data_IF_468118280115
#
_entry.id   IF_468118280115
#
_cell.length_a   1.000
_cell.length_b   1.000
_cell.length_c   1.000
_cell.angle_alpha   90.00
_cell.angle_beta   90.00
_cell.angle_gamma   90.00
#
_symmetry.space_group_name_H-M   'P 1'
#
loop_
_entity.id
_entity.type
_entity.pdbx_description
1 polymer ?
#
# COMPACT_ATOMS: atom_id res chain seq x y z
N UNK A 1 -10.75 9.86 8.71
CA UNK A 1 -9.32 9.74 9.18
C UNK A 1 -8.41 9.29 7.35
N UNK A 2 -7.17 10.28 7.91
CA UNK A 2 -6.35 10.09 6.38
C UNK A 2 -5.23 8.98 6.62
N UNK A 3 -4.58 8.98 5.72
CA UNK A 3 -3.60 8.23 5.51
C UNK A 3 -2.32 9.01 5.81
N UNK A 4 -1.15 9.13 6.92
CA UNK A 4 -0.65 9.85 7.47
C UNK A 4 0.85 9.32 6.55
N UNK A 5 1.71 9.88 5.77
CA UNK A 5 2.99 9.33 5.55
C UNK A 5 3.93 10.52 6.04
N UNK A 6 4.96 9.60 6.57
CA UNK A 6 5.88 9.83 6.87
C UNK A 6 7.02 10.99 6.24
N UNK A 7 6.85 11.14 4.86
CA UNK A 7 8.20 11.39 4.10
C UNK A 7 7.22 12.32 2.71
N UNK A 8 7.28 13.81 2.14
CA UNK A 8 6.71 13.94 1.25
C UNK A 8 6.76 12.98 -0.36
N UNK A 9 7.75 12.02 -0.28
CA UNK A 9 7.93 10.90 -1.54
C UNK A 9 7.03 10.08 -1.61
N UNK A 10 6.66 9.65 -0.21
CA UNK A 10 6.15 8.23 0.19
C UNK A 10 4.53 8.34 -0.69
N UNK A 11 4.15 9.38 -0.48
CA UNK A 11 2.83 9.47 -1.41
C UNK A 11 3.20 8.77 -3.06
N UNK A 12 4.39 9.49 -3.35
CA UNK A 12 4.61 9.40 -4.52
C UNK A 12 4.72 8.01 -5.09
N UNK A 13 5.91 7.72 -4.45
CA UNK A 13 6.33 6.25 -4.48
C UNK A 13 4.96 5.28 -4.64
N UNK A 14 4.30 5.28 -3.44
CA UNK A 14 2.58 4.73 -3.82
C UNK A 14 2.00 4.78 -4.82
N UNK A 15 1.93 5.98 -5.58
CA UNK A 15 1.16 6.52 -6.76
C UNK A 15 1.96 5.64 -8.04
N UNK A 16 3.09 5.57 -8.03
CA UNK A 16 3.79 5.26 -8.46
C UNK A 16 3.67 3.60 -8.64
N UNK A 17 3.95 3.02 -7.40
CA UNK A 17 3.49 1.28 -7.49
C UNK A 17 1.98 0.91 -7.69
N UNK A 18 0.77 1.70 -7.36
CA UNK A 18 -0.32 1.70 -7.98
C UNK A 18 -0.75 1.66 -9.47
N UNK A 19 0.48 2.83 -9.92
CA UNK A 19 0.32 2.65 -11.54
C UNK A 19 0.53 1.94 -12.04
N UNK A 20 1.82 1.21 -11.22
CA UNK A 20 2.70 0.24 -12.51
C UNK A 20 1.82 -1.57 -12.11
N UNK A 21 1.28 -1.70 -10.83
CA UNK A 21 0.33 -2.55 -10.91
C UNK A 21 -0.55 -2.72 -11.32
N UNK A 22 -0.70 -1.53 -12.57
CA UNK A 22 -2.07 -1.22 -13.11
C UNK A 22 -3.66 -1.01 -12.31
N UNK A 23 -3.35 -1.10 -11.05
CA UNK A 23 -4.45 -1.19 -9.76
C UNK A 23 -5.26 0.57 -9.71
N UNK A 24 -5.97 0.57 -10.23
CA UNK A 24 -6.58 1.99 -10.96
C UNK A 24 -7.36 2.41 -9.12
N UNK A 25 -7.66 1.43 -8.40
CA UNK A 25 -8.50 1.52 -7.37
C UNK A 25 -8.10 2.01 -6.13
N UNK A 26 -6.81 1.31 -5.76
CA UNK A 26 -5.39 1.39 -4.58
C UNK A 26 -5.10 3.00 -5.54
N UNK A 27 -4.60 3.58 -6.60
CA UNK A 27 -4.45 4.45 -6.56
C UNK A 27 -5.58 5.93 -7.09
N UNK A 28 -6.93 5.57 -6.54
CA UNK A 28 -7.95 6.30 -6.44
C UNK A 28 -7.68 6.47 -4.89
N UNK A 29 -7.70 5.86 -4.04
CA UNK A 29 -8.04 5.57 -2.18
C UNK A 29 -6.11 6.19 -1.87
N UNK A 30 -5.06 6.67 -2.69
CA UNK A 30 -3.97 6.46 -1.94
C UNK A 30 -4.06 8.18 -2.71
N UNK A 31 -4.83 8.77 -3.81
CA UNK A 31 -4.73 9.90 -4.15
C UNK A 31 -5.61 10.84 -3.44
N UNK A 32 -6.82 10.10 -2.79
CA UNK A 32 -7.85 10.50 -1.50
C UNK A 32 -7.14 10.33 -0.17
N UNK A 33 -6.20 9.85 -0.11
CA UNK A 33 -5.51 9.62 1.40
C UNK A 33 -6.41 9.15 2.68
N UNK A 34 -7.66 8.28 1.83
CA UNK A 34 -8.55 7.92 2.89
C UNK A 34 -9.26 6.76 2.18
N UNK A 35 -9.77 5.63 3.05
CA UNK A 35 -10.85 4.43 3.03
C UNK A 35 -12.02 4.96 3.09
N UNK A 36 -13.40 4.61 1.99
CA UNK A 36 -14.94 5.07 2.25
C UNK A 36 -15.90 4.03 2.71
N UNK A 37 -15.04 2.72 2.78
CA UNK A 37 -15.65 1.32 3.23
C UNK A 37 -14.55 0.84 3.44
N UNK A 38 -15.18 -0.85 4.04
CA UNK A 38 -14.25 -1.92 4.22
C UNK A 38 -14.44 -2.69 2.52
N UNK A 39 -15.09 -2.57 2.07
CA UNK A 39 -14.36 -2.92 0.49
C UNK A 39 -12.80 -2.58 0.02
N UNK A 40 -12.91 -1.18 0.36
CA UNK A 40 -11.76 -0.22 -0.29
C UNK A 40 -10.22 -0.61 0.57
N UNK A 41 -10.90 -0.89 2.20
CA UNK A 41 -9.85 -1.66 3.17
C UNK A 41 -9.35 -2.51 2.86
N UNK A 42 -9.62 -3.30 2.37
CA UNK A 42 -9.41 -5.08 2.03
C UNK A 42 -8.70 -4.36 0.85
N UNK A 43 -9.01 -3.80 -0.40
CA UNK A 43 -8.38 -3.59 -1.46
C UNK A 43 -7.27 -2.80 -1.19
N UNK A 44 -7.10 -2.06 -0.80
CA UNK A 44 -5.98 -1.25 -0.36
C UNK A 44 -4.83 -2.34 0.53
N UNK A 45 -5.23 -3.33 1.16
CA UNK A 45 -4.56 -4.13 2.15
C UNK A 45 -3.85 -5.25 1.03
N UNK A 46 -4.95 -5.41 0.18
CA UNK A 46 -4.70 -6.45 -0.97
C UNK A 46 -3.44 -5.67 -1.87
N UNK A 47 -3.70 -4.64 -2.50
CA UNK A 47 -2.90 -3.79 -2.80
C UNK A 47 -1.23 -4.04 -2.28
N UNK A 48 -0.99 -3.45 -1.23
CA UNK A 48 0.48 -3.76 -0.61
C UNK A 48 0.82 -4.78 -0.41
N UNK A 49 0.04 -6.32 -0.14
CA UNK A 49 0.90 -7.22 -0.10
C UNK A 49 0.83 -8.17 -1.85
N UNK A 50 0.17 -7.53 -2.27
CA UNK A 50 0.20 -7.58 -3.78
C UNK A 50 1.80 -7.02 -4.22
N UNK A 51 1.95 -5.71 -3.97
CA UNK A 51 3.32 -5.29 -3.75
C UNK A 51 4.51 -5.61 -3.53
N UNK A 52 4.33 -6.54 -2.12
CA UNK A 52 5.29 -7.12 -1.44
C UNK A 52 6.28 -8.38 -2.20
N UNK A 53 4.82 -8.90 -3.17
CA UNK A 53 4.71 -10.29 -3.74
C UNK A 53 5.72 -9.65 -5.09
N UNK A 54 5.16 -8.68 -5.53
CA UNK A 54 5.68 -8.29 -6.98
C UNK A 54 7.04 -7.60 -6.82
N UNK A 55 7.26 -7.03 -5.91
CA UNK A 55 8.79 -6.26 -5.51
C UNK A 55 9.85 -7.85 -5.40
N UNK A 56 9.85 -8.61 -4.78
CA UNK A 56 10.39 -9.88 -4.57
C UNK A 56 10.90 -10.66 -5.60
N UNK A 57 10.40 -10.10 -7.07
CA UNK A 57 10.50 -10.50 -8.08
C UNK A 57 12.01 -10.08 -9.30
N UNK A 58 12.03 -8.75 -8.46
CA UNK A 58 13.17 -8.04 -8.82
C UNK A 58 12.53 -6.89 -9.71
N UNK A 59 10.81 -6.10 -9.31
CA UNK A 59 10.10 -4.95 -9.49
C UNK A 59 11.01 -3.55 -9.54
N UNK A 60 11.38 -3.22 -10.89
CA UNK A 60 11.56 -1.68 -10.81
C UNK A 60 11.61 -0.73 -9.99
N UNK A 61 12.36 0.34 -9.57
CA UNK A 61 12.06 1.40 -8.24
C UNK A 61 11.34 2.37 -8.74
N UNK A 62 10.55 2.78 -7.40
CA UNK A 62 9.58 3.65 -7.70
C UNK A 62 10.46 5.52 -8.31
N UNK A 63 10.18 6.54 -8.89
CA UNK A 63 10.23 7.81 -9.43
C UNK A 63 11.32 8.63 -8.39
N UNK A 64 11.53 7.91 -7.16
CA UNK A 64 12.14 8.66 -5.69
C UNK A 64 13.56 8.36 -5.53
N UNK A 65 14.55 8.93 -5.19
CA UNK A 65 15.67 8.77 -4.42
C UNK A 65 15.52 7.62 -3.46
N UNK A 66 16.17 6.44 -3.14
CA UNK A 66 15.96 5.39 -2.72
C UNK A 66 15.20 4.01 -3.46
N UNK A 67 15.44 2.55 -3.13
CA UNK A 67 15.23 1.50 -3.39
C UNK A 67 13.81 1.09 -3.06
N UNK A 68 13.17 -0.28 -4.28
CA UNK A 68 11.84 -0.41 -3.52
C UNK A 68 12.06 -1.15 -2.14
N UNK A 69 12.65 -1.59 -1.80
CA UNK A 69 12.76 -2.26 -0.45
C UNK A 69 12.31 -1.02 0.31
N UNK A 70 13.05 0.20 0.24
CA UNK A 70 12.70 0.82 1.06
C UNK A 70 11.66 1.56 0.73
N UNK A 71 10.87 1.87 0.31
CA UNK A 71 9.63 2.24 0.06
C UNK A 71 8.25 1.34 0.61
N UNK A 72 8.94 0.13 0.50
CA UNK A 72 7.72 -0.74 0.55
C UNK A 72 7.75 -0.80 2.43
N UNK A 73 9.10 -0.80 2.78
CA UNK A 73 8.82 -0.37 4.37
C UNK A 73 7.98 0.51 4.93
N UNK A 74 8.13 2.08 4.31
CA UNK A 74 7.57 2.67 4.62
C UNK A 74 6.04 2.82 4.15
N UNK A 75 5.76 2.57 3.30
CA UNK A 75 3.91 1.91 3.12
C UNK A 75 3.59 0.90 3.82
N UNK A 76 4.25 -0.12 4.28
CA UNK A 76 4.15 -1.16 5.46
C UNK A 76 3.02 -0.71 6.51
N UNK A 77 4.48 0.93 7.37
CA UNK A 77 3.78 1.46 8.23
C UNK A 77 2.52 2.42 8.05
N UNK A 78 2.70 2.91 7.12
CA UNK A 78 2.17 4.25 6.72
C UNK A 78 0.67 3.72 6.38
N UNK A 79 0.69 2.82 5.61
CA UNK A 79 -0.45 2.04 5.23
C UNK A 79 -1.30 1.26 6.29
N UNK A 80 -0.31 0.24 6.73
CA UNK A 80 -0.51 -0.94 8.19
C UNK A 80 -1.21 0.10 9.56
N UNK A 81 -0.43 0.77 9.85
CA UNK A 81 -1.24 1.74 10.67
C UNK A 81 -2.56 2.99 10.75
N UNK A 82 -2.34 3.07 9.84
CA UNK A 82 -3.74 4.11 9.04
C UNK A 82 -5.16 2.82 9.20
N UNK A 83 -4.45 1.89 8.38
CA UNK A 83 -6.00 0.62 8.44
C UNK A 83 -6.16 0.51 9.78
N UNK A 84 -5.34 0.14 10.84
CA UNK A 84 -5.39 -0.05 12.36
C UNK A 84 -6.21 0.80 12.65
N UNK A 85 -5.87 2.30 13.18
CA UNK A 85 -6.38 2.96 13.75
C UNK A 85 -7.80 3.71 13.23
N UNK A 86 -7.75 3.06 11.86
CA UNK A 86 -9.35 3.75 11.15
C UNK A 86 -10.20 2.23 11.24
N UNK A 87 -9.80 1.17 12.31
CA UNK A 87 -10.68 0.06 12.45
C UNK A 87 -10.87 -0.86 11.41
N UNK A 88 -9.67 -1.25 10.90
CA UNK A 88 -9.32 -2.19 9.32
C UNK A 88 -8.40 -2.95 10.04
N UNK A 89 -7.67 -3.35 10.86
CA UNK A 89 -6.80 -4.45 11.38
C UNK A 89 -7.09 -6.00 11.21
N UNK A 90 -8.47 -6.28 10.85
CA UNK A 90 -8.55 -7.52 10.78
C UNK A 90 -8.29 -7.43 9.39
N UNK A 91 -8.73 -6.66 8.24
CA UNK A 91 -8.76 -6.44 6.87
C UNK A 91 -7.17 -6.88 6.67
N UNK A 92 -6.63 -5.98 7.36
CA UNK A 92 -5.04 -6.08 7.05
C UNK A 92 -4.37 -7.06 7.13
N UNK A 93 -4.52 -7.91 8.32
CA UNK A 93 -4.13 -8.94 8.53
C UNK A 93 -4.58 -10.25 7.58
N UNK A 94 -5.57 -10.51 7.58
CA UNK A 94 -6.37 -11.41 6.83
C UNK A 94 -5.62 -11.50 5.28
N UNK A 95 -5.44 -9.91 4.89
CA UNK A 95 -4.68 -10.12 3.19
C UNK A 95 -3.39 -10.14 3.41
N UNK A 96 -2.50 -10.18 4.57
CA UNK A 96 -1.36 -10.69 4.91
C UNK A 96 -1.34 -12.03 4.76
N UNK A 97 -1.76 -12.83 5.74
CA UNK A 97 -2.15 -14.21 5.57
C UNK A 97 -2.19 -14.57 4.18
N UNK A 98 -3.26 -13.84 3.68
CA UNK A 98 -3.68 -14.49 2.03
C UNK A 98 -2.10 -14.52 1.15
N UNK A 99 -1.84 -13.12 1.35
CA UNK A 99 -0.32 -13.24 0.66
C UNK A 99 0.66 -14.10 1.02
N UNK A 100 0.43 -15.03 1.89
CA UNK A 100 1.73 -16.14 2.32
C UNK A 100 1.48 -17.19 1.84
N UNK A 101 0.73 -17.52 1.12
CA UNK A 101 -0.37 -18.58 -0.20
C UNK A 101 -0.18 -18.09 -0.96
N UNK A 102 0.50 -17.15 -1.76
CA UNK A 102 0.98 -16.79 -3.79
C UNK A 102 2.37 -17.19 -3.62
#
# INVERSE_FOLDING_TARGET
MNIVYSMPDEKIAALAFAERLQDTLAKKILAADAVASRAEAIHLSRFYWRLVAHSAQGGASPPCESGTEFWIEKLHDSIGDYLKRAGYAAEWNEEENNAGNL
#
